data_IF_729026179056
#
_entry.id   IF_729026179056
#
_cell.length_a   1.000
_cell.length_b   1.000
_cell.length_c   1.000
_cell.angle_alpha   90.00
_cell.angle_beta   90.00
_cell.angle_gamma   90.00
#
_symmetry.space_group_name_H-M   'P 1'
#
loop_
_entity.id
_entity.type
_entity.pdbx_description
1 polymer ?
#
# COMPACT_ATOMS: atom_id res chain seq x y z
N UNK A 1 9.57 -2.93 -7.87
CA UNK A 1 9.21 -3.66 -8.98
C UNK A 1 7.97 -3.51 -9.34
N UNK A 2 8.45 -3.80 -11.19
CA UNK A 2 7.30 -3.92 -12.17
C UNK A 2 5.72 -3.89 -11.59
N UNK A 3 5.77 -6.01 -11.41
CA UNK A 3 4.83 -6.28 -11.20
C UNK A 3 3.93 -6.16 -10.11
N UNK A 4 4.34 -5.45 -9.12
CA UNK A 4 4.29 -4.89 -8.08
C UNK A 4 2.67 -4.17 -7.97
N UNK A 5 2.39 -3.62 -9.18
CA UNK A 5 1.39 -2.99 -9.15
C UNK A 5 0.14 -3.09 -10.11
N UNK A 6 -0.48 -4.40 -9.35
CA UNK A 6 -1.77 -4.63 -10.73
C UNK A 6 -2.79 -4.01 -9.73
N UNK A 7 -4.13 -4.19 -10.92
CA UNK A 7 -5.33 -3.64 -10.40
C UNK A 7 -6.23 -4.82 -10.85
N UNK A 8 -7.51 -4.81 -9.83
CA UNK A 8 -8.41 -5.74 -10.04
C UNK A 8 -9.63 -4.90 -10.10
N UNK A 9 -10.99 -4.87 -10.64
CA UNK A 9 -12.09 -4.06 -11.00
C UNK A 9 -13.03 -5.39 -10.44
N UNK A 10 -13.82 -4.82 -8.82
CA UNK A 10 -14.22 -5.80 -8.20
C UNK A 10 -15.71 -5.66 -8.31
N UNK A 11 -16.06 -4.74 -8.72
CA UNK A 11 -17.55 -4.50 -9.37
C UNK A 11 -17.49 -3.03 -10.38
N UNK A 12 -18.89 -2.50 -10.84
CA UNK A 12 -19.16 -1.45 -11.76
C UNK A 12 -18.32 -0.29 -10.81
N UNK A 13 -18.19 -0.23 -9.54
CA UNK A 13 -17.89 0.93 -8.72
C UNK A 13 -16.48 0.63 -7.73
N UNK A 14 -15.73 0.18 -8.30
CA UNK A 14 -14.55 -0.14 -7.21
C UNK A 14 -13.80 -0.90 -7.71
N UNK A 15 -12.31 -0.68 -6.96
CA UNK A 15 -10.87 -1.23 -7.76
C UNK A 15 -9.86 -1.11 -6.88
N UNK A 16 -9.25 -1.99 -6.87
CA UNK A 16 -7.95 -2.64 -6.48
C UNK A 16 -6.95 -2.50 -7.12
N UNK A 17 -5.83 -1.96 -6.22
CA UNK A 17 -4.79 -2.12 -6.41
C UNK A 17 -3.81 -2.86 -5.45
N UNK A 18 -2.81 -3.57 -5.78
CA UNK A 18 -1.90 -4.63 -4.78
C UNK A 18 -0.48 -4.14 -5.14
N UNK A 19 0.35 -4.13 -4.46
CA UNK A 19 1.66 -3.85 -4.42
C UNK A 19 2.41 -4.71 -3.30
N UNK A 20 3.54 -5.13 -4.04
CA UNK A 20 4.52 -5.92 -3.04
C UNK A 20 5.81 -5.54 -2.53
N UNK A 21 6.02 -5.41 -1.20
CA UNK A 21 7.25 -4.26 -1.02
C UNK A 21 7.48 -5.39 0.31
N UNK A 22 9.11 -4.97 0.42
CA UNK A 22 10.08 -5.73 0.67
C UNK A 22 11.04 -4.55 2.20
N UNK A 23 9.96 -5.17 2.88
CA UNK A 23 10.29 -4.20 4.43
C UNK A 23 11.08 -5.25 5.25
N UNK A 24 12.27 -4.24 5.70
CA UNK A 24 13.58 -4.60 6.06
C UNK A 24 13.17 -3.86 7.90
N UNK A 25 13.46 -4.28 8.87
CA UNK A 25 13.68 -3.87 10.15
C UNK A 25 14.82 -4.17 10.56
N UNK A 26 15.25 -2.49 10.55
CA UNK A 26 17.09 -2.08 10.70
C UNK A 26 17.36 -1.89 11.80
N UNK A 27 16.24 -1.92 12.69
CA UNK A 27 16.70 -1.66 14.38
C UNK A 27 17.31 -2.87 14.95
N UNK A 28 17.74 -2.51 16.37
CA UNK A 28 18.24 -3.93 17.13
C UNK A 28 17.51 -4.29 17.64
N UNK A 29 16.23 -4.13 17.77
CA UNK A 29 15.00 -4.73 18.49
C UNK A 29 14.02 -5.15 17.68
N UNK A 30 13.28 -6.29 18.01
CA UNK A 30 11.86 -6.48 17.09
C UNK A 30 10.54 -5.10 17.47
N UNK A 31 10.13 -5.27 16.04
CA UNK A 31 9.24 -4.20 16.00
C UNK A 31 7.66 -4.34 15.60
N UNK A 32 6.37 -4.01 15.62
CA UNK A 32 5.16 -4.20 14.63
C UNK A 32 5.39 -2.89 13.88
N UNK A 33 5.30 -3.10 12.44
CA UNK A 33 5.04 -2.00 11.51
C UNK A 33 3.48 -2.04 10.91
N UNK A 34 2.97 -0.87 10.44
CA UNK A 34 1.34 -0.62 10.16
C UNK A 34 1.93 0.18 8.97
N UNK A 35 0.90 -0.31 7.96
CA UNK A 35 1.00 0.86 6.53
C UNK A 35 0.29 1.85 7.12
N UNK A 36 0.21 2.94 5.96
CA UNK A 36 -0.64 3.63 6.42
C UNK A 36 -0.78 4.80 4.67
N UNK A 37 -1.88 5.56 4.08
CA UNK A 37 -1.63 6.11 2.99
C UNK A 37 -2.10 7.51 3.44
N UNK A 38 -1.55 8.51 2.03
CA UNK A 38 -1.55 9.47 2.28
C UNK A 38 -3.14 10.18 1.44
N UNK A 39 -3.94 9.47 1.36
CA UNK A 39 -5.58 9.84 0.82
C UNK A 39 -6.56 8.72 1.45
N UNK A 40 -7.22 9.88 1.99
CA UNK A 40 -8.54 9.04 2.83
C UNK A 40 -9.28 8.33 1.67
N UNK A 41 -9.06 8.72 0.60
CA UNK A 41 -10.20 7.85 -0.38
C UNK A 41 -10.07 6.65 -0.85
N UNK A 42 -8.51 6.27 -0.50
CA UNK A 42 -8.02 5.19 -0.46
C UNK A 42 -7.78 4.45 0.60
N UNK A 43 -8.69 3.00 0.85
CA UNK A 43 -8.37 2.40 1.86
C UNK A 43 -7.84 1.08 2.01
N UNK A 44 -6.95 0.79 2.88
CA UNK A 44 -6.18 -0.74 2.74
C UNK A 44 -6.77 -1.65 3.08
N UNK A 45 -7.44 -2.40 1.80
CA UNK A 45 -7.77 -3.76 2.29
C UNK A 45 -7.28 -4.81 3.11
N UNK A 46 -5.71 -4.96 2.30
CA UNK A 46 -4.80 -5.86 2.43
C UNK A 46 -3.86 -5.48 3.20
N UNK A 47 -3.32 -6.29 4.42
CA UNK A 47 -2.39 -5.50 5.40
C UNK A 47 -2.65 -4.11 6.18
N UNK A 48 -3.88 -4.62 6.89
CA UNK A 48 -4.65 -3.60 7.04
C UNK A 48 -4.15 -3.79 8.64
N UNK A 49 -3.22 -4.33 9.03
CA UNK A 49 -3.41 -4.75 10.43
C UNK A 49 -1.84 -4.59 10.79
N UNK A 50 -1.27 -4.07 11.95
CA UNK A 50 0.38 -4.41 12.42
C UNK A 50 1.02 -5.72 11.83
N UNK A 51 2.03 -5.64 11.28
CA UNK A 51 2.72 -7.21 11.60
C UNK A 51 4.29 -6.93 12.20
N UNK A 52 4.50 -7.76 12.46
CA UNK A 52 5.96 -8.12 13.34
C UNK A 52 7.23 -8.62 12.32
N UNK A 53 8.36 -7.89 12.94
CA UNK A 53 8.92 -8.02 11.90
C UNK A 53 10.71 -8.11 13.14
N UNK A 54 11.01 -9.59 13.15
CA UNK A 54 12.05 -9.47 14.20
C UNK A 54 13.39 -8.40 13.63
N UNK A 55 14.33 -8.26 14.60
CA UNK A 55 15.70 -7.24 14.44
C UNK A 55 16.09 -7.83 13.37
N UNK A 56 16.58 -7.02 12.16
CA UNK A 56 17.08 -7.46 11.42
C UNK A 56 16.41 -8.12 10.13
N UNK A 57 15.21 -8.32 10.35
CA UNK A 57 14.56 -9.40 9.27
C UNK A 57 14.39 -8.58 8.16
N UNK A 58 13.46 -8.98 7.20
CA UNK A 58 13.15 -8.48 5.65
C UNK A 58 11.86 -9.01 5.48
N UNK A 59 10.69 -8.93 4.75
CA UNK A 59 9.77 -9.47 4.64
C UNK A 59 9.04 -9.12 3.23
N UNK A 60 8.57 -9.62 2.28
CA UNK A 60 7.77 -9.49 1.79
C UNK A 60 6.31 -8.94 1.84
N UNK A 61 5.52 -7.80 1.86
CA UNK A 61 4.38 -7.87 2.14
C UNK A 61 3.44 -7.39 1.10
N UNK A 62 2.56 -7.66 0.59
CA UNK A 62 1.50 -7.62 -0.13
C UNK A 62 0.12 -6.99 0.38
N UNK A 63 0.35 -5.64 -0.32
CA UNK A 63 -0.77 -4.27 0.67
C UNK A 63 -1.57 -4.43 -0.71
N UNK A 64 -2.87 -4.39 -0.68
CA UNK A 64 -4.37 -3.99 -1.37
C UNK A 64 -4.67 -2.32 -0.76
N UNK A 65 -4.65 -1.52 -1.80
CA UNK A 65 -5.59 -0.48 -2.15
C UNK A 65 -6.90 -0.67 -2.71
N UNK A 66 -7.86 -0.18 -2.17
CA UNK A 66 -9.19 -0.40 -2.72
C UNK A 66 -8.92 1.13 -2.51
N UNK A 67 -10.68 1.43 -3.74
CA UNK A 67 -11.19 2.86 -3.59
C UNK A 67 -11.98 3.04 -4.20
N UNK A 68 -13.58 3.20 -4.86
CA UNK A 68 -13.98 3.59 -5.70
C UNK A 68 -13.95 4.27 -6.90
N UNK A 69 -13.91 3.84 -8.14
CA UNK A 69 -13.56 4.21 -9.09
C UNK A 69 -14.65 5.10 -10.03
N UNK A 70 -14.24 5.91 -9.94
CA UNK A 70 -15.36 7.26 -10.34
C UNK A 70 -14.63 7.67 -11.25
N UNK A 71 -13.72 7.26 -12.57
CA UNK A 71 -13.39 7.22 -13.59
C UNK A 71 -14.29 7.31 -14.69
N UNK A 72 -14.93 8.06 -15.16
CA UNK A 72 -15.94 8.24 -16.67
C UNK A 72 -15.04 8.45 -18.33
N UNK A 73 -13.90 8.64 -18.03
CA UNK A 73 -13.13 8.81 -18.91
C UNK A 73 -13.18 7.57 -19.86
N UNK A 74 -12.15 7.63 -21.09
CA UNK A 74 -12.27 6.65 -22.06
C UNK A 74 -11.01 6.41 -21.71
N UNK A 75 -9.94 6.38 -20.96
CA UNK A 75 -8.72 6.14 -20.36
C UNK A 75 -8.68 5.95 -19.38
N UNK A 76 -7.59 5.41 -18.63
CA UNK A 76 -6.87 4.86 -17.28
C UNK A 76 -6.30 6.25 -16.52
N UNK A 77 -6.90 6.72 -15.46
CA UNK A 77 -6.06 7.63 -14.63
C UNK A 77 -6.02 7.08 -13.78
N UNK A 78 -4.35 8.04 -13.34
CA UNK A 78 -3.28 7.41 -12.22
C UNK A 78 -2.91 8.52 -11.33
N UNK A 79 -3.36 8.16 -9.94
CA UNK A 79 -3.12 8.88 -9.03
C UNK A 79 -2.08 8.61 -8.14
N UNK A 80 -1.05 9.53 -8.19
CA UNK A 80 0.49 9.52 -7.19
C UNK A 80 -0.39 9.29 -5.88
N UNK A 81 0.32 8.23 -4.91
CA UNK A 81 0.26 8.27 -3.58
C UNK A 81 1.50 7.88 -2.91
N UNK A 82 1.45 8.36 -1.36
CA UNK A 82 2.64 7.75 -1.06
C UNK A 82 2.05 6.84 -0.03
N UNK A 83 2.62 5.45 0.15
CA UNK A 83 2.26 4.26 0.92
C UNK A 83 3.17 4.62 1.77
N UNK A 84 3.21 4.77 3.24
CA UNK A 84 4.24 4.40 4.05
C UNK A 84 3.53 3.36 5.58
N UNK A 85 5.02 2.75 5.85
CA UNK A 85 5.10 1.34 6.72
C UNK A 85 6.00 2.27 8.33
N UNK A 86 5.90 2.04 8.86
CA UNK A 86 5.81 2.88 9.78
C UNK A 86 5.93 2.03 11.40
N UNK A 87 6.87 1.91 12.15
CA UNK A 87 7.14 1.46 13.26
C UNK A 87 5.87 1.89 14.63
N UNK A 88 4.72 1.06 14.76
CA UNK A 88 4.15 1.29 15.89
C UNK A 88 3.99 2.51 16.97
N UNK A 89 5.16 1.76 17.49
CA UNK A 89 5.57 2.42 18.64
C UNK A 89 6.60 3.22 18.74
N UNK A 90 7.32 3.67 17.80
CA UNK A 90 8.16 4.57 17.53
C UNK A 90 7.98 4.99 15.92
N UNK A 91 7.06 6.10 15.55
CA UNK A 91 6.58 6.09 14.44
C UNK A 91 7.80 6.95 13.10
N UNK A 92 8.69 7.32 14.14
CA UNK A 92 9.66 8.43 13.76
C UNK A 92 10.47 6.80 12.62
N UNK A 93 10.61 5.34 12.88
CA UNK A 93 11.14 4.61 12.47
C UNK A 93 10.09 4.47 11.41
N UNK A 94 10.11 4.41 10.29
CA UNK A 94 9.45 4.99 8.72
C UNK A 94 10.03 4.85 7.61
N UNK A 95 9.45 4.31 6.64
CA UNK A 95 9.99 4.16 5.27
C UNK A 95 8.18 4.83 4.42
N UNK A 96 8.57 5.07 3.18
CA UNK A 96 7.93 6.32 2.46
C UNK A 96 7.98 5.70 1.12
N UNK A 97 6.85 5.07 0.20
CA UNK A 97 7.57 4.87 -1.47
C UNK A 97 6.40 5.78 -1.56
N UNK A 98 6.63 6.26 -2.81
CA UNK A 98 5.58 6.94 -4.16
C UNK A 98 5.43 5.65 -4.97
N UNK A 99 4.42 5.88 -5.00
CA UNK A 99 3.12 4.74 -5.75
C UNK A 99 2.28 4.82 -6.51
N UNK A 100 1.60 4.41 -7.54
CA UNK A 100 0.54 5.24 -8.38
C UNK A 100 -0.79 4.22 -8.14
N UNK A 101 -1.85 4.88 -8.15
CA UNK A 101 -3.11 3.85 -8.03
C UNK A 101 -3.50 3.94 -9.56
N UNK A 102 -4.18 3.28 -9.97
CA UNK A 102 -4.92 2.88 -11.23
C UNK A 102 -6.16 2.97 -11.35
N UNK A 103 -6.69 4.15 -11.71
CA UNK A 103 -8.25 3.67 -12.07
C UNK A 103 -8.44 3.46 -13.35
N UNK A 104 -8.86 2.44 -13.65
CA UNK A 104 -9.34 1.90 -15.11
C UNK A 104 -9.87 2.59 -15.44
N UNK A 105 -10.37 2.46 -16.87
CA UNK A 105 -11.04 2.87 -17.97
C UNK A 105 -12.65 2.45 -17.82
N UNK A 106 -13.55 3.24 -18.02
CA UNK A 106 -14.97 2.16 -17.83
C UNK A 106 -15.41 1.50 -18.97
#
# INVERSE_FOLDING_TARGET
>A
NRTSELYKVLDQDEVENSYVFLVQNTQSKDHKFYFEIDDKSIEISRQNKPFTLKAGAKQKVIVTLKSKNENTSEKDLFKHINIKAYATVEPTISVQRASTFIYPKR
#
